data_IF_601063118322
#
_entry.id   IF_601063118322
#
_cell.length_a   1.000
_cell.length_b   1.000
_cell.length_c   1.000
_cell.angle_alpha   90.00
_cell.angle_beta   90.00
_cell.angle_gamma   90.00
#
_symmetry.space_group_name_H-M   'P 1'
#
loop_
_entity.id
_entity.type
_entity.pdbx_description
1 polymer ?
#
# COMPACT_ATOMS: atom_id res chain seq x y z
N UNK A 1 -13.47 -5.46 -8.73
CA UNK A 1 -14.12 -6.73 -8.26
C UNK A 1 -14.67 -6.42 -7.09
N UNK A 2 -15.86 -6.28 -6.67
CA UNK A 2 -16.53 -6.15 -5.13
C UNK A 2 -16.10 -6.83 -4.34
N UNK A 3 -16.00 -6.69 -2.95
CA UNK A 3 -15.35 -7.15 -1.82
C UNK A 3 -15.95 -8.60 -1.54
N UNK A 4 -17.50 -8.54 -1.45
CA UNK A 4 -18.12 -9.43 -1.74
C UNK A 4 -17.53 -10.48 -2.59
N UNK A 5 -17.17 -10.74 -3.94
CA UNK A 5 -16.74 -11.57 -4.79
C UNK A 5 -15.31 -11.84 -4.47
N UNK A 6 -14.40 -11.06 -4.03
CA UNK A 6 -13.26 -11.26 -3.75
C UNK A 6 -13.12 -12.42 -2.33
N UNK A 7 -13.87 -12.13 -1.53
CA UNK A 7 -14.42 -13.03 -0.48
C UNK A 7 -14.73 -14.64 -0.56
N UNK A 8 -15.75 -14.56 -1.79
CA UNK A 8 -16.47 -15.52 -2.46
C UNK A 8 -15.45 -16.41 -2.88
N UNK A 9 -14.30 -16.16 -3.88
CA UNK A 9 -13.39 -16.59 -4.83
C UNK A 9 -12.25 -16.71 -3.53
N UNK A 10 -12.22 -16.53 -2.89
CA UNK A 10 -10.63 -16.55 -1.78
C UNK A 10 -11.14 -17.23 -0.11
N UNK A 11 -12.84 -17.87 -0.27
CA UNK A 11 -13.35 -18.16 0.69
C UNK A 11 -12.61 -17.53 2.15
N UNK A 12 -12.49 -16.60 1.75
CA UNK A 12 -12.73 -15.13 3.31
C UNK A 12 -13.39 -14.54 3.38
N UNK A 13 -13.62 -13.29 5.23
CA UNK A 13 -14.67 -12.59 5.17
C UNK A 13 -14.65 -11.58 4.56
N UNK A 14 -15.78 -10.93 3.95
CA UNK A 14 -15.73 -9.72 3.24
C UNK A 14 -14.40 -8.83 4.34
N UNK A 15 -14.50 -8.36 5.75
CA UNK A 15 -13.99 -7.67 6.29
C UNK A 15 -12.53 -8.25 6.56
N UNK A 16 -11.74 -9.38 6.31
CA UNK A 16 -10.77 -9.79 6.11
C UNK A 16 -9.86 -9.43 4.69
N UNK A 17 -10.86 -9.11 3.53
CA UNK A 17 -10.99 -8.49 1.92
C UNK A 17 -10.57 -7.52 2.27
N UNK A 18 -11.38 -6.54 2.86
CA UNK A 18 -10.74 -5.41 3.20
C UNK A 18 -9.77 -4.77 3.82
N UNK A 19 -8.94 -5.30 4.98
CA UNK A 19 -8.02 -5.74 5.46
C UNK A 19 -6.91 -5.72 4.74
N UNK A 20 -6.94 -6.78 4.42
CA UNK A 20 -5.95 -7.08 2.97
C UNK A 20 -6.04 -5.66 1.60
N UNK A 21 -6.74 -5.21 1.40
CA UNK A 21 -6.63 -3.81 0.45
C UNK A 21 -6.02 -2.93 1.13
N UNK A 22 -6.12 -2.79 2.18
CA UNK A 22 -5.50 -1.47 3.13
C UNK A 22 -4.16 -1.82 2.71
N UNK A 23 -3.80 -2.93 3.63
CA UNK A 23 -2.51 -3.52 3.81
C UNK A 23 -1.67 -3.62 2.60
N UNK A 24 -2.25 -3.79 0.72
CA UNK A 24 -1.66 -3.66 -0.26
C UNK A 24 -1.94 -2.13 -0.87
N UNK A 25 -2.16 -1.17 -0.47
CA UNK A 25 -2.32 0.10 -0.73
C UNK A 25 -1.11 1.02 0.29
N UNK A 26 -1.01 0.71 1.74
CA UNK A 26 -0.18 0.53 2.19
C UNK A 26 1.68 0.50 1.79
N UNK A 27 1.38 -0.98 1.32
CA UNK A 27 2.81 -0.80 0.41
C UNK A 27 2.81 -0.63 -0.54
N UNK A 28 1.92 -0.06 -1.39
CA UNK A 28 1.65 0.50 -2.62
C UNK A 28 2.25 2.25 -2.36
N UNK A 29 2.26 2.11 -1.13
CA UNK A 29 2.23 3.94 -1.04
C UNK A 29 0.92 4.57 -1.77
N UNK A 30 -0.25 4.25 -1.34
CA UNK A 30 -1.32 4.45 -2.05
C UNK A 30 -2.33 4.98 -1.11
N UNK A 31 -3.61 5.58 -1.87
CA UNK A 31 -4.39 6.28 -0.63
C UNK A 31 -6.04 6.00 -1.28
N UNK A 32 -5.64 5.51 -2.34
CA UNK A 32 -7.08 4.91 -2.99
C UNK A 32 -6.40 3.37 -3.82
N UNK A 33 -7.70 2.48 -3.78
CA UNK A 33 -7.43 1.44 -4.86
C UNK A 33 -7.09 1.30 -5.78
N UNK A 34 -7.27 2.54 -6.67
CA UNK A 34 -6.85 2.73 -8.24
C UNK A 34 -5.85 3.22 -8.27
N UNK A 35 -4.95 4.13 -7.74
CA UNK A 35 -3.89 4.49 -7.51
C UNK A 35 -2.86 3.24 -6.94
N UNK A 36 -3.36 2.14 -5.86
CA UNK A 36 -2.46 1.07 -5.44
C UNK A 36 -2.25 0.36 -6.82
N UNK A 37 -3.13 -0.11 -8.09
CA UNK A 37 -3.48 -0.79 -8.98
C UNK A 37 -2.20 0.38 -9.94
N UNK A 38 -2.02 1.38 -10.05
CA UNK A 38 -1.26 1.78 -11.21
C UNK A 38 0.30 2.16 -10.93
N UNK A 39 0.49 2.34 -9.14
CA UNK A 39 1.56 2.15 -8.90
C UNK A 39 2.55 1.15 -9.02
N UNK A 40 1.45 0.19 -8.88
CA UNK A 40 1.69 -1.46 -8.69
C UNK A 40 2.13 -1.82 -10.22
N UNK A 41 1.56 -1.58 -11.07
CA UNK A 41 1.78 -1.74 -12.52
C UNK A 41 2.73 -0.87 -13.64
N UNK A 42 3.67 -0.20 -12.22
CA UNK A 42 4.69 1.07 -12.99
C UNK A 42 3.95 2.16 -13.56
N UNK A 43 2.84 2.31 -13.62
CA UNK A 43 2.45 4.07 -14.36
C UNK A 43 2.63 5.16 -13.45
N UNK A 44 2.49 4.72 -12.32
CA UNK A 44 2.78 6.01 -11.43
C UNK A 44 4.08 5.70 -10.30
N UNK A 45 4.82 7.10 -10.60
CA UNK A 45 6.00 5.98 -9.49
C UNK A 45 5.38 6.44 -8.06
N UNK A 46 6.12 5.31 -7.28
CA UNK A 46 5.78 5.42 -5.91
C UNK A 46 6.32 7.13 -5.58
N UNK A 47 5.24 7.66 -4.72
CA UNK A 47 5.99 8.63 -4.42
C UNK A 47 6.83 8.16 -2.84
N UNK A 48 8.37 8.73 -2.90
CA UNK A 48 8.68 8.18 -2.03
C UNK A 48 8.22 8.73 -0.31
N UNK A 49 7.59 8.35 0.13
CA UNK A 49 7.41 8.65 1.52
C UNK A 49 8.52 7.78 2.31
N UNK A 50 9.65 9.09 1.63
CA UNK A 50 10.66 9.35 3.23
C UNK A 50 10.60 8.87 4.22
N UNK A 51 11.08 7.74 4.42
CA UNK A 51 11.69 7.18 5.34
C UNK A 51 12.97 6.92 5.63
N UNK A 52 13.93 8.20 5.53
CA UNK A 52 15.10 8.03 5.94
C UNK A 52 15.65 7.18 7.36
N UNK A 53 16.02 6.23 7.62
CA UNK A 53 16.57 5.40 9.10
C UNK A 53 17.67 5.98 9.17
N UNK A 54 18.15 6.74 9.20
CA UNK A 54 19.41 8.06 9.84
C UNK A 54 20.92 7.74 9.60
N UNK A 55 21.27 9.27 9.48
CA UNK A 55 22.67 8.79 9.30
C UNK A 55 23.30 10.96 9.13
N UNK A 56 23.69 10.95 10.71
CA UNK A 56 24.54 12.33 10.72
C UNK A 56 24.26 13.39 9.98
N UNK A 57 24.32 14.46 10.72
CA UNK A 57 26.37 14.39 11.23
C UNK A 57 26.09 15.50 13.21
N UNK A 58 27.36 14.89 13.56
CA UNK A 58 27.59 15.10 14.67
C UNK A 58 28.03 16.25 14.47
N UNK A 59 27.93 17.42 15.27
CA UNK A 59 28.83 19.07 15.06
C UNK A 59 29.52 18.65 16.13
N UNK A 60 30.85 18.47 16.09
CA UNK A 60 31.87 18.46 17.04
C UNK A 60 32.04 20.07 17.24
N UNK A 61 31.41 21.20 18.61
CA UNK A 61 32.26 22.09 18.97
C UNK A 61 32.68 21.96 20.21
#
# INVERSE_FOLDING_TARGET
LPNKLIAAKMNLSESTVKMHIQHIMRKCAAHNRTEAVLRWRGRLPAQGRDHEPGAGPMQET
#
